data_IF_464372573223
#
_entry.id   IF_464372573223
#
_cell.length_a   1.000
_cell.length_b   1.000
_cell.length_c   1.000
_cell.angle_alpha   90.00
_cell.angle_beta   90.00
_cell.angle_gamma   90.00
#
_symmetry.space_group_name_H-M   'P 1'
#
loop_
_entity.id
_entity.type
_entity.pdbx_description
1 polymer ?
#
# COMPACT_ATOMS: atom_id res chain seq x y z
N UNK A 1 -6.29 -17.56 -24.23
CA UNK A 1 -6.73 -18.93 -23.69
C UNK A 1 -7.13 -18.54 -22.63
N UNK A 2 -8.83 -18.52 -22.25
CA UNK A 2 -9.55 -18.22 -21.67
C UNK A 2 -9.68 -18.90 -19.76
N UNK A 3 -9.71 -18.86 -19.11
CA UNK A 3 -9.91 -19.43 -17.38
C UNK A 3 -11.47 -20.03 -17.62
N UNK A 4 -10.75 -21.20 -17.99
CA UNK A 4 -12.35 -22.30 -17.51
C UNK A 4 -12.40 -22.20 -15.76
N UNK A 5 -13.63 -22.20 -16.01
CA UNK A 5 -14.72 -22.21 -14.69
C UNK A 5 -14.76 -23.74 -14.02
N UNK A 6 -13.78 -24.08 -12.56
CA UNK A 6 -13.96 -25.26 -12.30
C UNK A 6 -15.31 -26.31 -12.15
N UNK A 7 -15.90 -25.50 -11.75
CA UNK A 7 -17.78 -26.10 -11.49
C UNK A 7 -18.60 -26.64 -12.84
N UNK A 8 -17.79 -26.10 -13.99
CA UNK A 8 -19.01 -26.67 -15.57
C UNK A 8 -19.03 -28.08 -15.21
N UNK A 9 -18.45 -28.64 -14.56
CA UNK A 9 -18.34 -30.17 -14.65
C UNK A 9 -19.40 -30.88 -14.00
N UNK A 10 -19.98 -29.93 -13.06
CA UNK A 10 -21.00 -30.63 -12.06
C UNK A 10 -22.78 -30.21 -12.61
N UNK A 11 -22.85 -29.49 -14.03
CA UNK A 11 -24.12 -29.43 -14.67
C UNK A 11 -24.52 -30.13 -15.22
N UNK A 12 -24.18 -31.18 -15.52
CA UNK A 12 -24.40 -32.86 -16.30
C UNK A 12 -24.24 -34.15 -16.01
N UNK A 13 -25.47 -33.92 -14.86
CA UNK A 13 -25.59 -35.77 -14.67
C UNK A 13 -27.32 -35.09 -13.93
N UNK A 14 -28.32 -35.84 -14.39
CA UNK A 14 -29.50 -36.30 -14.34
C UNK A 14 -30.14 -36.67 -15.54
N UNK A 15 -29.99 -36.93 -16.66
CA UNK A 15 -31.33 -37.67 -17.58
C UNK A 15 -31.52 -39.11 -17.19
N UNK A 16 -32.43 -39.36 -16.92
CA UNK A 16 -32.79 -41.04 -16.59
C UNK A 16 -34.03 -40.89 -16.52
N UNK A 17 -34.88 -42.31 -16.91
CA UNK A 17 -35.85 -42.44 -18.14
C UNK A 17 -37.02 -42.10 -18.08
N UNK A 18 -37.96 -42.79 -19.54
CA UNK A 18 -38.98 -43.61 -19.68
C UNK A 18 -40.54 -43.53 -19.02
N UNK A 19 -41.48 -42.86 -19.76
CA UNK A 19 -42.92 -43.06 -19.42
C UNK A 19 -43.03 -44.39 -18.79
N UNK A 20 -43.70 -45.05 -17.38
CA UNK A 20 -44.84 -45.42 -16.88
C UNK A 20 -45.90 -44.56 -16.09
N UNK A 21 -46.82 -44.93 -16.54
CA UNK A 21 -47.75 -44.25 -15.18
C UNK A 21 -48.04 -45.10 -14.01
N UNK A 22 -48.47 -44.32 -12.53
CA UNK A 22 -48.96 -44.04 -12.14
C UNK A 22 -49.62 -43.06 -10.79
N UNK A 23 -50.98 -42.52 -11.00
CA UNK A 23 -51.76 -42.22 -9.76
C UNK A 23 -50.44 -41.19 -8.73
N UNK A 24 -51.42 -39.79 -8.56
CA UNK A 24 -51.24 -39.21 -7.37
C UNK A 24 -50.58 -39.42 -6.44
N UNK A 25 -49.90 -38.16 -6.42
CA UNK A 25 -48.55 -37.50 -5.05
C UNK A 25 -49.15 -36.34 -4.58
N UNK A 26 -49.81 -35.67 -3.35
CA UNK A 26 -50.22 -34.33 -3.14
C UNK A 26 -49.45 -33.81 -2.99
N UNK A 27 -49.00 -32.41 -3.55
CA UNK A 27 -47.68 -31.54 -3.59
C UNK A 27 -47.25 -31.03 -2.13
N UNK A 28 -45.31 -31.60 -2.59
CA UNK A 28 -44.68 -31.60 -1.45
C UNK A 28 -44.79 -30.32 -0.72
N UNK A 29 -45.12 -30.22 0.53
CA UNK A 29 -44.73 -28.92 0.95
C UNK A 29 -43.49 -27.79 0.91
N UNK A 30 -43.35 -26.58 0.25
CA UNK A 30 -42.41 -25.80 0.13
C UNK A 30 -41.80 -26.02 1.22
N UNK A 31 -40.21 -26.53 1.05
CA UNK A 31 -39.33 -25.95 1.90
C UNK A 31 -39.02 -24.52 2.34
N UNK A 32 -38.91 -24.53 3.45
CA UNK A 32 -38.66 -23.08 4.63
C UNK A 32 -37.45 -22.45 3.82
N UNK A 33 -36.44 -23.41 3.27
CA UNK A 33 -34.97 -22.55 2.50
C UNK A 33 -35.83 -21.88 1.55
N UNK A 34 -36.66 -22.24 0.81
CA UNK A 34 -36.69 -21.43 -0.42
C UNK A 34 -37.94 -20.26 -0.21
N UNK A 35 -38.16 -20.01 0.89
CA UNK A 35 -39.17 -18.64 1.34
C UNK A 35 -37.81 -17.77 1.77
N UNK A 36 -36.71 -18.23 2.48
CA UNK A 36 -35.51 -17.03 2.55
C UNK A 36 -35.43 -16.70 1.40
N UNK A 37 -35.53 -15.30 1.10
CA UNK A 37 -35.12 -14.63 0.10
C UNK A 37 -33.92 -14.31 0.25
N UNK A 38 -32.75 -15.05 -0.34
CA UNK A 38 -31.08 -14.92 -0.30
C UNK A 38 -31.28 -13.21 -1.16
N UNK A 39 -30.65 -12.28 -0.13
CA UNK A 39 -30.66 -10.71 -0.57
C UNK A 39 -29.37 -11.13 -1.13
N UNK A 40 -29.65 -10.59 -2.68
CA UNK A 40 -28.94 -10.45 -3.83
C UNK A 40 -27.34 -9.38 -2.90
N UNK A 41 -26.36 -10.05 -3.20
CA UNK A 41 -24.99 -9.32 -2.79
C UNK A 41 -25.10 -8.13 -3.74
N UNK A 42 -25.30 -7.01 -2.77
CA UNK A 42 -25.18 -5.36 -3.32
C UNK A 42 -23.69 -5.44 -4.00
N UNK A 43 -23.39 -5.31 -5.44
CA UNK A 43 -22.35 -4.58 -5.66
C UNK A 43 -21.85 -3.43 -4.64
N UNK A 44 -20.77 -3.62 -4.04
CA UNK A 44 -19.99 -2.51 -3.31
C UNK A 44 -19.88 -1.38 -4.77
N UNK A 45 -19.72 -0.27 -4.43
CA UNK A 45 -19.99 0.60 -5.53
C UNK A 45 -18.36 1.42 -5.03
N UNK A 46 -17.34 0.64 -5.99
CA UNK A 46 -15.71 1.61 -5.78
C UNK A 46 -15.66 2.85 -6.02
N UNK A 47 -16.59 3.96 -6.25
CA UNK A 47 -16.72 4.88 -6.79
C UNK A 47 -16.05 6.04 -6.30
N UNK A 48 -16.17 6.01 -4.88
CA UNK A 48 -15.56 6.78 -3.53
C UNK A 48 -13.70 6.35 -3.80
N UNK A 49 -13.61 5.26 -3.74
CA UNK A 49 -12.31 4.90 -3.55
C UNK A 49 -11.29 5.33 -5.18
N UNK A 50 -12.30 5.13 -5.97
CA UNK A 50 -11.62 5.70 -7.46
C UNK A 50 -11.47 7.34 -7.50
N UNK A 51 -12.43 8.12 -6.79
CA UNK A 51 -12.56 9.60 -6.72
C UNK A 51 -11.46 10.13 -5.61
N UNK A 52 -10.97 9.29 -4.69
CA UNK A 52 -10.34 9.93 -3.65
C UNK A 52 -8.90 8.48 -3.28
N UNK A 53 -8.33 8.19 -4.20
CA UNK A 53 -6.83 7.33 -4.11
C UNK A 53 -5.95 7.98 -3.14
N UNK A 54 -5.46 6.60 -2.52
CA UNK A 54 -4.59 6.95 -1.17
C UNK A 54 -3.50 6.58 -1.49
N UNK A 55 -2.56 6.91 -1.31
CA UNK A 55 -0.64 7.18 -1.83
C UNK A 55 0.03 6.50 -0.23
N UNK A 56 0.32 5.45 -0.71
CA UNK A 56 1.08 4.74 0.30
C UNK A 56 2.79 4.83 0.73
N UNK A 57 2.89 5.28 1.57
CA UNK A 57 4.66 5.14 1.81
C UNK A 57 5.18 4.12 2.53
N UNK A 58 6.45 3.98 2.68
CA UNK A 58 6.97 2.51 3.55
C UNK A 58 8.19 3.17 4.19
N UNK A 59 8.26 2.93 5.31
CA UNK A 59 9.16 3.07 5.71
C UNK A 59 9.19 4.64 6.20
N UNK A 60 7.88 5.44 6.75
CA UNK A 60 7.86 6.35 7.29
C UNK A 60 7.73 6.51 8.86
N UNK A 61 8.84 6.88 9.59
CA UNK A 61 8.86 6.69 11.07
C UNK A 61 7.64 6.96 11.73
N UNK A 62 7.34 6.42 12.66
CA UNK A 62 5.54 6.91 13.24
C UNK A 62 5.60 8.15 14.20
N UNK A 63 6.96 8.62 14.64
CA UNK A 63 7.08 9.74 15.33
C UNK A 63 7.19 11.04 14.29
N UNK A 64 7.40 10.57 13.09
CA UNK A 64 6.95 11.74 11.59
C UNK A 64 5.37 11.77 11.79
N UNK A 65 5.19 10.98 11.83
CA UNK A 65 3.26 10.42 11.16
C UNK A 65 2.57 11.16 11.86
N UNK A 66 2.74 10.67 13.42
CA UNK A 66 2.15 11.57 14.90
C UNK A 66 2.20 12.97 14.80
N UNK A 67 3.44 13.94 14.27
CA UNK A 67 3.45 15.09 14.45
C UNK A 67 2.59 15.63 13.01
N UNK A 68 2.71 15.29 11.88
CA UNK A 68 1.94 15.29 11.09
C UNK A 68 0.64 15.29 11.27
N UNK A 69 -0.38 14.05 12.28
CA UNK A 69 -1.27 14.20 12.47
C UNK A 69 -2.17 15.20 13.13
N UNK A 70 -0.95 15.39 14.52
CA UNK A 70 -1.04 16.62 15.50
C UNK A 70 -1.47 17.90 14.94
N UNK A 71 -0.54 18.69 13.54
CA UNK A 71 -0.50 19.37 13.20
C UNK A 71 -2.05 19.62 12.10
N UNK A 72 -2.38 18.71 11.54
CA UNK A 72 -3.58 18.52 10.76
C UNK A 72 -4.69 18.65 11.64
N UNK A 73 -4.88 18.30 13.03
CA UNK A 73 -6.04 18.43 13.92
C UNK A 73 -5.31 19.84 14.33
N UNK A 74 -4.35 20.15 14.50
CA UNK A 74 -4.24 21.99 14.98
C UNK A 74 -4.91 22.82 13.81
N UNK A 75 -4.80 22.48 12.19
CA UNK A 75 -4.90 23.93 10.79
C UNK A 75 -6.02 23.00 10.80
N UNK A 76 -6.88 22.19 11.49
CA UNK A 76 -8.66 21.60 10.91
C UNK A 76 -8.27 21.49 9.48
N UNK A 77 -7.07 20.68 8.87
CA UNK A 77 -7.45 20.05 7.23
C UNK A 77 -7.06 18.55 7.51
N UNK A 78 -7.23 18.01 5.99
CA UNK A 78 -6.89 16.63 5.95
C UNK A 78 -5.69 16.47 6.15
N UNK A 79 -4.82 15.30 6.91
CA UNK A 79 -3.52 14.43 6.68
C UNK A 79 -2.84 14.93 5.73
N UNK A 80 -3.61 14.57 4.68
CA UNK A 80 -2.87 14.27 3.62
C UNK A 80 -2.27 15.59 2.33
N UNK A 81 -3.43 16.52 2.77
CA UNK A 81 -3.02 17.86 2.51
C UNK A 81 -1.77 18.61 2.80
N UNK A 82 -1.48 18.41 3.98
CA UNK A 82 -0.21 18.91 5.05
C UNK A 82 0.25 17.76 4.35
N UNK A 83 0.60 16.64 4.22
CA UNK A 83 1.14 15.61 3.86
C UNK A 83 2.15 16.40 1.97
N UNK A 84 0.89 16.75 1.47
CA UNK A 84 0.76 17.41 -0.07
C UNK A 84 1.92 18.73 0.05
N UNK A 85 1.35 19.09 1.27
CA UNK A 85 2.37 20.88 0.93
C UNK A 85 3.63 20.73 1.45
N UNK A 86 4.12 19.61 2.54
CA UNK A 86 5.22 19.74 3.09
C UNK A 86 6.18 18.70 2.06
N UNK A 87 6.03 17.61 1.27
CA UNK A 87 6.24 16.95 0.05
C UNK A 87 6.46 17.54 -1.04
N UNK A 88 5.80 18.71 -1.43
CA UNK A 88 5.83 19.62 -2.06
C UNK A 88 7.07 20.79 -2.18
N UNK A 89 6.39 21.62 -0.92
CA UNK A 89 8.15 22.00 -0.41
C UNK A 89 9.87 21.63 -0.39
N UNK A 90 9.72 20.10 0.17
CA UNK A 90 10.54 19.34 0.18
C UNK A 90 11.30 19.26 -1.58
N UNK A 91 10.42 19.06 -2.06
CA UNK A 91 10.84 18.89 -3.82
C UNK A 91 11.23 20.06 -4.08
N UNK A 92 10.48 21.37 -3.84
CA UNK A 92 11.12 22.49 -4.60
C UNK A 92 12.23 23.07 -3.76
N UNK A 93 12.55 22.31 -2.77
CA UNK A 93 14.07 23.00 -2.17
C UNK A 93 15.08 22.29 -2.57
N UNK A 94 15.01 20.84 -3.12
CA UNK A 94 15.63 19.90 -4.06
C UNK A 94 15.85 20.13 -5.04
N UNK A 95 14.82 20.62 -5.79
CA UNK A 95 15.20 21.65 -7.30
C UNK A 95 15.78 22.58 -7.20
N UNK A 96 15.86 23.67 -6.29
CA UNK A 96 17.02 25.00 -6.11
C UNK A 96 18.16 24.27 -4.95
N UNK A 97 18.04 23.18 -5.11
CA UNK A 97 19.40 22.75 -4.83
C UNK A 97 19.82 23.24 -3.09
N UNK A 98 18.52 23.40 -2.46
CA UNK A 98 19.02 23.77 -1.11
C UNK A 98 18.87 23.07 -0.25
N UNK A 99 18.27 21.49 -0.63
CA UNK A 99 18.17 20.41 0.51
C UNK A 99 18.65 19.36 -0.48
N UNK A 100 20.26 19.12 -0.43
CA UNK A 100 21.17 18.30 -0.71
C UNK A 100 20.50 16.67 -0.57
N UNK A 101 20.14 16.14 -1.74
CA UNK A 101 19.68 14.44 -0.92
C UNK A 101 21.34 13.64 -2.19
N UNK A 102 21.72 13.13 -0.70
CA UNK A 102 23.11 12.32 -0.98
C UNK A 102 22.32 10.63 -0.81
N UNK A 103 22.46 10.03 -1.90
CA UNK A 103 21.98 8.47 -1.06
C UNK A 103 23.09 7.89 -0.75
N UNK A 104 23.45 7.21 0.43
CA UNK A 104 24.24 6.05 0.61
C UNK A 104 24.13 4.50 0.43
N UNK A 105 24.93 4.10 -0.12
CA UNK A 105 24.40 2.29 -0.60
C UNK A 105 24.26 1.84 0.84
N UNK A 106 23.09 1.03 1.05
CA UNK A 106 22.96 0.34 2.49
C UNK A 106 23.24 -0.86 2.35
N UNK A 107 23.99 -1.58 2.93
CA UNK A 107 25.08 -2.81 3.08
C UNK A 107 24.46 -3.56 2.41
N UNK A 108 25.83 -4.05 0.89
CA UNK A 108 25.88 -4.23 -0.20
C UNK A 108 25.56 -5.74 -0.53
N UNK A 109 24.39 -6.20 -0.89
CA UNK A 109 23.83 -7.75 -0.78
C UNK A 109 24.54 -8.52 -1.73
N UNK A 110 25.09 -9.85 -1.43
CA UNK A 110 25.63 -10.46 -2.74
C UNK A 110 24.82 -11.37 -2.90
N UNK A 111 24.70 -11.21 -4.47
CA UNK A 111 24.62 -12.19 -5.73
C UNK A 111 25.22 -12.81 -6.00
N UNK A 112 24.85 -13.84 -6.07
CA UNK A 112 25.49 -15.66 -6.96
C UNK A 112 25.52 -15.72 -7.74
N UNK A 113 24.72 -14.80 -8.53
CA UNK A 113 25.06 -14.38 -10.32
C UNK A 113 25.39 -13.04 -10.51
N UNK A 114 26.62 -13.13 -11.26
CA UNK A 114 27.32 -12.42 -12.07
C UNK A 114 25.99 -11.06 -12.58
N UNK A 115 26.36 -9.74 -12.44
CA UNK A 115 25.82 -8.77 -13.50
C UNK A 115 26.04 -8.43 -14.86
N UNK A 116 27.40 -9.05 -15.49
CA UNK A 116 27.76 -9.02 -17.13
C UNK A 116 26.51 -9.60 -17.51
N UNK A 117 26.04 -9.35 -18.37
CA UNK A 117 25.00 -9.42 -19.85
C UNK A 117 25.21 -10.38 -20.87
N UNK A 118 25.73 -11.51 -20.29
CA UNK A 118 26.44 -12.39 -21.51
C UNK A 118 25.24 -13.46 -20.97
N UNK A 119 24.59 -14.06 -21.42
CA UNK A 119 23.28 -15.09 -21.44
C UNK A 119 24.43 -16.73 -21.51
N UNK A 120 25.31 -16.53 -20.93
CA UNK A 120 26.41 -17.57 -21.23
C UNK A 120 26.18 -18.32 -19.98
N UNK A 121 25.88 -19.44 -19.60
CA UNK A 121 26.12 -20.30 -17.99
C UNK A 121 25.79 -19.46 -16.79
N UNK A 122 24.79 -19.08 -16.83
CA UNK A 122 24.91 -18.55 -14.75
C UNK A 122 25.06 -19.97 -13.63
N UNK A 123 26.79 -19.96 -13.60
CA UNK A 123 26.92 -20.88 -12.87
C UNK A 123 27.50 -19.64 -11.50
N UNK A 124 26.60 -19.70 -10.65
CA UNK A 124 26.82 -19.10 -8.82
C UNK A 124 27.50 -20.29 -8.44
N UNK A 125 28.12 -21.14 -8.67
CA UNK A 125 28.05 -22.56 -8.33
C UNK A 125 29.31 -23.44 -9.19
N UNK A 126 30.48 -23.90 -8.65
CA UNK A 126 31.39 -24.65 -8.72
C UNK A 126 31.62 -26.14 -8.33
N UNK A 127 31.43 -27.17 -8.67
CA UNK A 127 31.89 -28.49 -8.38
C UNK A 127 33.16 -28.53 -7.92
N UNK A 128 33.69 -27.70 -6.66
CA UNK A 128 35.12 -27.79 -6.65
C UNK A 128 35.67 -28.75 -5.20
N UNK A 129 36.79 -29.67 -5.34
CA UNK A 129 37.52 -30.52 -4.77
C UNK A 129 37.26 -29.73 -3.04
N UNK A 130 36.66 -29.94 -2.32
CA UNK A 130 36.13 -29.06 -1.73
C UNK A 130 37.39 -29.17 0.05
N UNK A 131 38.36 -28.35 -0.75
CA UNK A 131 39.59 -27.92 0.32
C UNK A 131 39.42 -26.12 0.53
N UNK A 132 39.17 -25.70 1.49
CA UNK A 132 38.77 -25.87 2.45
C UNK A 132 37.02 -26.03 2.17
N UNK A 133 37.06 -27.40 3.18
CA UNK A 133 35.67 -27.48 3.66
C UNK A 133 35.29 -26.09 4.57
N UNK A 134 33.36 -25.83 3.81
CA UNK A 134 32.88 -24.47 4.56
C UNK A 134 32.12 -25.33 5.91
N UNK A 135 32.73 -24.39 6.77
CA UNK A 135 32.58 -24.11 8.30
C UNK A 135 30.75 -24.23 8.42
N UNK A 136 30.60 -24.97 9.37
CA UNK A 136 29.15 -25.58 9.24
C UNK A 136 28.80 -23.51 10.12
N UNK A 137 27.60 -23.19 9.45
CA UNK A 137 27.23 -21.66 9.60
C UNK A 137 26.36 -21.92 11.06
N UNK A 138 27.06 -20.74 11.83
CA UNK A 138 26.84 -20.92 13.54
C UNK A 138 25.20 -20.61 13.29
N UNK A 139 24.25 -21.20 14.49
CA UNK A 139 22.80 -21.22 14.60
C UNK A 139 22.52 -20.39 15.68
N UNK A 140 22.56 -18.78 15.28
CA UNK A 140 22.36 -17.89 16.27
C UNK A 140 21.25 -17.66 16.93
N UNK A 141 21.56 -18.18 18.11
CA UNK A 141 20.75 -18.08 19.58
C UNK A 141 19.75 -16.73 19.32
N UNK A 142 18.66 -16.63 18.97
CA UNK A 142 17.60 -15.93 19.14
C UNK A 142 18.05 -14.65 20.34
N UNK A 143 18.65 -13.84 20.60
CA UNK A 143 18.71 -12.49 21.12
C UNK A 143 17.18 -11.47 21.67
N UNK A 144 16.54 -12.03 22.10
CA UNK A 144 15.33 -11.16 21.82
C UNK A 144 15.77 -9.48 21.92
N UNK A 145 15.82 -9.03 20.88
CA UNK A 145 16.24 -7.83 20.64
C UNK A 145 14.88 -7.13 20.78
N UNK A 146 14.97 -5.66 21.53
CA UNK A 146 14.18 -4.95 21.87
C UNK A 146 13.17 -4.50 20.49
N UNK A 147 12.20 -4.43 20.48
CA UNK A 147 11.19 -4.41 19.10
C UNK A 147 11.05 -2.94 18.61
N UNK A 148 12.44 -2.38 17.73
CA UNK A 148 12.57 -1.02 17.03
C UNK A 148 11.66 -1.89 15.73
N UNK A 149 10.15 -2.14 15.55
CA UNK A 149 10.13 -2.28 14.30
C UNK A 149 10.89 -2.04 13.33
N UNK A 150 11.29 -3.05 12.38
CA UNK A 150 12.53 -2.20 10.98
C UNK A 150 12.03 -1.52 10.51
N UNK A 151 12.05 -0.07 10.21
CA UNK A 151 12.26 0.90 9.46
C UNK A 151 10.82 0.61 8.30
N UNK A 152 11.47 -1.06 7.36
CA UNK A 152 10.52 -1.51 6.38
C UNK A 152 9.23 -2.26 6.60
N UNK A 153 8.64 -1.92 8.18
CA UNK A 153 7.68 -2.63 8.66
C UNK A 153 6.67 -1.31 8.70
N UNK A 154 6.83 -0.44 8.25
CA UNK A 154 5.62 0.75 8.55
C UNK A 154 5.11 1.02 7.28
N UNK A 155 4.11 1.40 7.31
CA UNK A 155 3.48 1.59 5.96
C UNK A 155 2.92 2.93 6.46
N UNK A 156 2.41 3.78 5.96
CA UNK A 156 1.60 5.02 6.36
C UNK A 156 0.91 5.38 4.82
N UNK A 157 -0.21 5.31 4.81
CA UNK A 157 -1.31 5.82 3.85
C UNK A 157 -1.96 7.18 4.14
N UNK A 158 -2.06 7.61 3.20
CA UNK A 158 -2.55 9.28 3.04
C UNK A 158 -3.37 9.24 1.92
N UNK A 159 -4.70 10.43 2.48
CA UNK A 159 -5.61 10.59 1.24
C UNK A 159 -5.73 12.43 0.79
N UNK A 160 -5.67 12.42 0.14
CA UNK A 160 -5.45 13.92 -0.61
C UNK A 160 -4.33 14.25 -0.97
N UNK A 161 -3.53 13.46 -1.40
CA UNK A 161 -1.90 13.96 -1.55
C UNK A 161 -1.87 13.95 -3.03
N UNK A 162 -1.67 14.93 -3.90
CA UNK A 162 -1.87 14.98 -5.06
C UNK A 162 -1.16 13.91 -6.34
N UNK A 163 -1.61 13.67 -7.35
CA UNK A 163 -0.63 13.35 -8.15
C UNK A 163 0.12 13.30 -8.33
N UNK A 164 0.79 14.85 -9.20
CA UNK A 164 1.97 15.57 -9.38
C UNK A 164 2.89 15.32 -8.18
N UNK A 165 2.21 15.64 -7.17
CA UNK A 165 3.51 15.78 -5.77
C UNK A 165 4.00 13.74 -5.81
N UNK A 166 2.97 12.91 -5.60
CA UNK A 166 3.92 12.23 -5.84
C UNK A 166 4.31 11.43 -7.11
N UNK A 167 3.98 11.31 -8.24
CA UNK A 167 4.79 10.98 -9.43
C UNK A 167 5.81 11.86 -9.42
N UNK A 168 6.03 13.10 -8.55
CA UNK A 168 7.55 14.20 -8.86
C UNK A 168 8.82 13.51 -7.87
N UNK A 169 8.14 12.77 -6.61
CA UNK A 169 8.54 12.45 -5.62
C UNK A 169 9.19 10.69 -6.04
N UNK A 170 8.18 10.15 -7.17
CA UNK A 170 9.05 8.83 -7.63
C UNK A 170 9.79 9.19 -8.42
N UNK A 171 9.64 9.73 -9.35
CA UNK A 171 10.65 10.55 -10.37
C UNK A 171 12.20 10.76 -9.49
N UNK A 172 11.56 11.74 -8.48
CA UNK A 172 12.99 11.95 -7.82
C UNK A 172 13.83 11.04 -7.14
N UNK A 173 12.61 9.79 -6.55
CA UNK A 173 13.50 8.68 -6.22
C UNK A 173 14.18 7.35 -7.06
N UNK A 174 13.48 7.46 -8.54
CA UNK A 174 14.10 6.73 -9.20
C UNK A 174 15.45 7.20 -9.85
N UNK A 175 15.56 8.79 -9.83
CA UNK A 175 17.07 9.21 -10.18
C UNK A 175 17.56 9.11 -9.62
N UNK A 176 17.45 8.64 -7.66
CA UNK A 176 18.86 8.96 -7.19
C UNK A 176 18.78 7.35 -7.06
N UNK A 177 17.79 6.20 -7.08
CA UNK A 177 17.84 5.02 -6.39
C UNK A 177 18.21 4.67 -5.26
N UNK A 178 16.62 5.40 -4.66
CA UNK A 178 16.50 5.24 -3.10
C UNK A 178 15.23 4.67 -3.31
N UNK A 179 14.86 4.09 -2.19
CA UNK A 179 13.22 3.73 -2.16
C UNK A 179 12.44 5.20 -1.64
N UNK A 180 11.29 4.95 -2.59
CA UNK A 180 10.26 6.18 -2.31
C UNK A 180 10.13 7.08 -0.78
N UNK A 181 9.69 5.92 -0.18
CA UNK A 181 9.60 6.24 1.71
C UNK A 181 10.68 7.07 1.77
N UNK A 182 11.75 6.42 1.75
CA UNK A 182 12.98 7.27 2.37
C UNK A 182 13.27 8.66 2.19
N UNK A 183 12.99 9.07 0.68
CA UNK A 183 12.94 10.29 0.03
C UNK A 183 12.07 11.02 0.90
N UNK A 184 10.35 10.57 1.15
CA UNK A 184 9.82 11.02 1.61
C UNK A 184 9.56 11.59 2.78
N UNK A 185 10.49 10.21 3.66
CA UNK A 185 10.69 10.92 5.14
C UNK A 185 11.65 12.01 5.48
N UNK A 186 12.95 12.08 4.18
CA UNK A 186 13.87 13.30 4.60
C UNK A 186 12.91 14.66 4.19
N UNK A 187 12.19 14.73 3.14
CA UNK A 187 11.11 15.57 2.84
C UNK A 187 10.50 15.87 3.71
N UNK A 188 9.78 15.50 4.53
CA UNK A 188 8.64 15.60 5.30
C UNK A 188 9.40 15.77 6.80
N UNK A 189 10.32 15.56 7.09
CA UNK A 189 10.78 16.07 8.32
C UNK A 189 12.14 17.44 7.98
N UNK A 190 12.07 17.88 6.97
CA UNK A 190 12.89 19.10 6.19
C UNK A 190 11.38 19.94 6.52
N UNK A 191 10.36 19.54 5.80
CA UNK A 191 9.16 20.61 6.12
C UNK A 191 8.67 20.84 7.30
N UNK A 192 8.75 20.07 8.47
CA UNK A 192 8.16 20.07 9.44
C UNK A 192 9.55 20.90 10.38
N UNK A 193 10.37 20.88 10.14
CA UNK A 193 11.50 21.81 10.61
C UNK A 193 11.46 23.09 10.05
N UNK A 194 11.04 23.09 8.67
CA UNK A 194 10.90 24.27 8.14
C UNK A 194 9.60 25.11 8.50
N UNK A 195 8.52 24.15 8.86
CA UNK A 195 7.50 24.97 9.77
C UNK A 195 7.72 25.51 10.84
N UNK A 196 8.43 24.65 11.75
CA UNK A 196 9.06 25.08 13.16
C UNK A 196 9.76 26.46 13.30
N UNK A 197 10.05 26.36 12.00
CA UNK A 197 11.24 28.03 12.10
C UNK A 197 10.67 28.96 11.14
N UNK A 198 9.15 28.89 11.01
CA UNK A 198 8.05 29.72 10.60
C UNK A 198 8.52 30.07 9.31
N UNK A 199 9.03 29.34 8.49
CA UNK A 199 9.64 29.06 6.64
C UNK A 199 8.61 28.83 6.19
N UNK A 200 7.41 27.81 6.40
CA UNK A 200 6.49 27.54 5.86
C UNK A 200 5.23 27.98 6.67
N UNK A 201 4.30 28.79 5.90
CA UNK A 201 2.75 29.22 6.99
C UNK A 201 1.98 28.33 6.11
N UNK A 202 0.91 27.18 6.58
CA UNK A 202 -0.19 27.15 6.33
C UNK A 202 -1.21 28.17 6.40
N UNK A 203 -2.25 28.17 4.85
CA UNK A 203 -2.88 29.37 4.80
C UNK A 203 -4.39 28.22 4.28
N UNK A 204 -5.13 27.85 5.92
CA UNK A 204 -6.29 26.79 5.45
C UNK A 204 -7.21 27.51 5.03
N UNK A 205 -8.00 27.04 4.07
CA UNK A 205 -9.61 27.31 3.57
C UNK A 205 -10.29 26.90 3.79
N UNK A 206 -11.34 27.35 3.80
CA UNK A 206 -12.44 26.53 4.82
C UNK A 206 -13.27 25.81 3.26
N UNK A 207 -13.39 24.77 3.21
CA UNK A 207 -13.89 24.01 2.48
C UNK A 207 -14.99 24.00 2.81
N UNK A 208 -16.30 24.61 1.66
CA UNK A 208 -17.66 24.70 2.15
C UNK A 208 -18.83 23.31 2.56
N UNK A 209 -18.97 22.99 3.92
CA UNK A 209 -19.10 22.11 4.36
C UNK A 209 -20.54 21.92 4.09
N UNK A 210 -20.44 20.32 3.67
CA UNK A 210 -22.37 19.92 3.33
C UNK A 210 -23.06 20.41 4.10
N UNK A 211 -23.67 21.08 4.05
CA UNK A 211 -24.76 21.25 4.83
C UNK A 211 -25.68 20.45 5.79
N UNK A 212 -25.13 20.60 7.19
CA UNK A 212 -25.91 19.46 8.36
C UNK A 212 -27.38 19.89 8.34
N UNK A 213 -28.54 19.48 8.32
CA UNK A 213 -29.59 19.68 9.23
C UNK A 213 -30.11 19.75 10.32
N UNK A 214 -30.31 20.77 10.72
CA UNK A 214 -30.19 21.13 12.20
C UNK A 214 -31.78 20.99 12.59
N UNK A 215 -32.17 20.26 13.21
CA UNK A 215 -33.30 19.73 13.46
C UNK A 215 -34.28 20.96 13.36
N UNK A 216 -35.61 20.49 13.38
CA UNK A 216 -37.11 21.21 13.87
C UNK A 216 -37.06 21.90 14.65
N UNK A 217 -36.73 23.27 14.96
CA UNK A 217 -37.08 23.89 16.18
C UNK A 217 -38.73 23.87 16.51
N UNK A 218 -39.25 23.52 17.87
CA UNK A 218 -40.57 23.25 18.13
C UNK A 218 -40.89 25.54 18.40
#
# INVERSE_FOLDING_TARGET
MPRRDPFDRLKGVYTAPSSSEQAGQPPRPASVLDDLRVAERKKRGRQYERSNPTVSFRGIPTDINEQIVALAEEQRVMVGEIVDILLDFGLTCVERGTLPLEPRPKATRMTLFPLSNSWQRRQGWSEGNLNPIPQPIPTRKTRKEQKFFAPWKSVVSYRGVGKETADALRRLADKKHVPVGEVATVLLKHGLEAYRAGRIRFNPQPLTARQTLVGWSE
#
